data_IF_724917899278
#
_entry.id   IF_724917899278
#
_cell.length_a   1.000
_cell.length_b   1.000
_cell.length_c   1.000
_cell.angle_alpha   90.00
_cell.angle_beta   90.00
_cell.angle_gamma   90.00
#
_symmetry.space_group_name_H-M   'P 1'
#
loop_
_entity.id
_entity.type
_entity.pdbx_description
1 polymer ?
#
# COMPACT_ATOMS: atom_id res chain seq x y z
N UNK A 1 -5.87 18.02 -4.32
CA UNK A 1 -6.58 17.79 -3.60
C UNK A 1 -6.44 16.23 -3.31
N UNK A 2 -6.57 15.70 -4.81
CA UNK A 2 -6.01 13.79 -4.60
C UNK A 2 -4.42 13.60 -4.61
N UNK A 3 -3.37 14.82 -4.82
CA UNK A 3 -2.06 14.19 -4.48
C UNK A 3 -1.74 14.31 -3.18
N UNK A 4 -2.56 15.17 -1.96
CA UNK A 4 -2.43 15.17 -0.37
C UNK A 4 -3.15 13.87 0.26
N UNK A 5 -3.87 13.21 -0.64
CA UNK A 5 -4.63 11.99 0.07
C UNK A 5 -3.73 10.70 -0.58
N UNK A 6 -3.32 10.91 -1.73
CA UNK A 6 -1.73 9.80 -2.02
C UNK A 6 -0.64 9.69 -1.25
N UNK A 7 -0.40 11.30 -0.81
CA UNK A 7 0.83 11.21 0.18
C UNK A 7 0.65 10.69 1.27
N UNK A 8 -0.47 11.31 2.04
CA UNK A 8 -0.91 10.99 2.88
C UNK A 8 -0.89 9.04 3.12
N UNK A 9 -1.51 8.43 1.86
CA UNK A 9 -1.98 7.29 1.99
C UNK A 9 0.10 6.51 2.17
N UNK A 10 1.09 7.33 1.22
CA UNK A 10 1.66 6.36 1.34
C UNK A 10 2.95 6.84 2.85
N UNK A 11 2.85 7.94 3.48
CA UNK A 11 3.50 7.65 4.28
C UNK A 11 2.55 6.66 5.87
N UNK A 12 1.20 6.87 5.28
CA UNK A 12 1.09 5.70 6.46
C UNK A 12 1.10 4.61 6.16
N UNK A 13 1.57 3.86 4.96
CA UNK A 13 1.66 2.83 4.38
C UNK A 13 3.56 2.99 4.86
N UNK A 14 4.09 3.75 4.64
CA UNK A 14 5.89 3.50 5.11
C UNK A 14 5.99 3.56 6.65
N UNK A 15 5.25 4.25 7.84
CA UNK A 15 5.09 3.82 8.63
C UNK A 15 3.96 2.65 9.18
N UNK A 16 3.51 2.31 8.68
CA UNK A 16 3.08 0.94 8.80
C UNK A 16 3.73 -0.02 8.77
N UNK A 17 4.54 0.10 7.99
CA UNK A 17 5.94 -1.32 7.18
C UNK A 17 6.96 -1.13 8.67
N UNK A 18 6.90 0.53 9.15
CA UNK A 18 7.68 0.47 10.38
C UNK A 18 7.44 -0.02 11.91
N UNK A 19 6.13 0.13 11.67
CA UNK A 19 5.69 -0.15 12.88
C UNK A 19 5.58 -1.87 13.18
N UNK A 20 4.97 -2.43 11.86
CA UNK A 20 5.01 -4.03 11.47
C UNK A 20 6.13 -4.91 12.37
N UNK A 21 7.31 -3.92 12.07
CA UNK A 21 8.59 -4.81 12.44
C UNK A 21 8.76 -5.04 13.89
N UNK A 22 8.06 -3.74 14.29
CA UNK A 22 8.45 -3.82 15.70
C UNK A 22 7.64 -4.83 17.11
N UNK A 23 6.50 -5.15 16.10
CA UNK A 23 5.50 -6.31 16.86
C UNK A 23 6.74 -7.39 16.71
N UNK A 24 5.73 -8.06 17.53
CA UNK A 24 6.20 -9.56 17.81
C UNK A 24 5.91 -10.49 16.79
N UNK A 25 4.63 -10.43 15.84
CA UNK A 25 3.99 -11.12 15.39
C UNK A 25 4.49 -11.98 14.14
N UNK A 26 4.06 -12.93 13.73
CA UNK A 26 3.96 -14.24 12.96
C UNK A 26 4.26 -13.67 11.70
N UNK A 27 5.09 -13.79 10.42
CA UNK A 27 5.02 -12.72 9.19
C UNK A 27 2.93 -12.84 8.69
N UNK A 28 2.53 -14.06 8.74
CA UNK A 28 1.55 -14.14 8.07
C UNK A 28 0.66 -12.84 8.53
N UNK A 29 0.44 -12.60 9.93
CA UNK A 29 -0.08 -11.75 10.58
C UNK A 29 -0.04 -10.27 10.03
N UNK A 30 1.97 -10.28 9.96
CA UNK A 30 2.29 -9.09 9.22
C UNK A 30 1.56 -8.83 7.88
N UNK A 31 1.58 -10.13 6.98
CA UNK A 31 1.15 -9.57 5.46
C UNK A 31 -0.32 -9.43 5.82
N UNK A 32 -1.10 -10.11 6.40
CA UNK A 32 -2.66 -10.36 6.39
C UNK A 32 -3.05 -8.24 6.64
N UNK A 33 -2.58 -8.13 7.67
CA UNK A 33 -2.71 -6.47 8.33
C UNK A 33 -2.07 -5.71 6.84
N UNK A 34 -0.74 -6.15 6.57
CA UNK A 34 -0.59 -5.23 5.03
C UNK A 34 -1.50 -5.33 4.27
N UNK A 35 -1.88 -6.08 3.65
CA UNK A 35 -2.64 -6.42 2.64
C UNK A 35 -4.43 -5.70 2.77
N UNK A 36 -4.76 -5.90 4.14
CA UNK A 36 -5.80 -5.23 4.70
C UNK A 36 -5.85 -3.82 4.66
N UNK A 37 -4.45 -3.15 4.77
CA UNK A 37 -3.63 -1.41 4.68
C UNK A 37 -3.91 -1.35 3.33
N UNK A 38 -3.00 -2.27 2.72
CA UNK A 38 -3.17 -1.72 1.05
C UNK A 38 -4.18 -1.36 -0.06
N UNK A 39 -4.56 -2.94 0.44
CA UNK A 39 -5.84 -3.29 -0.83
C UNK A 39 -7.41 -2.59 -0.52
N UNK A 40 -7.87 -1.78 0.25
CA UNK A 40 -8.94 -0.50 -0.17
C UNK A 40 -9.06 0.05 -1.15
N UNK A 41 -8.58 0.91 -0.82
CA UNK A 41 -7.78 2.44 -1.13
C UNK A 41 -7.71 2.14 -2.81
N UNK A 42 -6.74 1.27 -3.17
CA UNK A 42 -7.18 0.74 -4.74
C UNK A 42 -7.90 0.35 -5.28
N UNK A 43 -8.57 -0.91 -4.79
CA UNK A 43 -9.88 -1.96 -5.19
C UNK A 43 -10.84 -0.61 -5.18
N UNK A 44 -10.86 0.16 -4.74
CA UNK A 44 -11.96 1.08 -4.78
C UNK A 44 -11.96 2.15 -6.21
N UNK A 45 -10.56 2.55 -6.41
CA UNK A 45 -10.50 2.78 -7.72
C UNK A 45 -10.26 1.80 -8.63
N UNK A 46 -9.70 0.47 -8.47
CA UNK A 46 -9.81 -0.78 -9.54
C UNK A 46 -11.02 -1.22 -9.93
N UNK A 47 -12.06 -1.68 -9.13
CA UNK A 47 -13.68 -1.92 -9.22
C UNK A 47 -14.17 -1.23 -10.47
N UNK A 48 -14.29 0.16 -10.11
CA UNK A 48 -14.92 0.29 -11.37
C UNK A 48 -14.44 0.43 -12.81
N UNK A 49 -13.25 0.64 -12.73
CA UNK A 49 -12.54 -0.07 -13.81
C UNK A 49 -13.00 -1.73 -14.45
N UNK A 50 -13.11 -2.35 -13.47
CA UNK A 50 -13.09 -3.67 -13.51
C UNK A 50 -14.55 -4.13 -13.90
N UNK A 51 -15.11 -3.83 -13.30
CA UNK A 51 -17.00 -3.85 -13.44
C UNK A 51 -17.36 -3.25 -14.80
N UNK A 52 -17.05 -1.75 -14.83
CA UNK A 52 -17.58 -1.25 -16.37
C UNK A 52 -16.24 -1.19 -17.25
N UNK A 53 -15.96 -2.03 -17.93
CA UNK A 53 -14.90 -2.17 -18.99
C UNK A 53 -15.62 -1.23 -20.17
N UNK A 54 -16.83 -1.04 -20.71
CA UNK A 54 -17.16 0.16 -21.75
C UNK A 54 -16.97 1.34 -21.19
N UNK A 55 -16.97 1.89 -19.75
CA UNK A 55 -16.92 3.31 -19.97
C UNK A 55 -15.49 3.92 -20.02
N UNK A 56 -15.40 4.87 -20.72
CA UNK A 56 -14.53 5.72 -21.08
C UNK A 56 -13.47 5.88 -19.89
N UNK A 57 -12.38 5.93 -19.47
CA UNK A 57 -11.20 6.16 -18.68
C UNK A 57 -10.84 4.65 -18.04
N UNK A 58 -11.65 3.85 -18.19
CA UNK A 58 -11.60 2.22 -17.71
C UNK A 58 -9.75 1.75 -17.38
N UNK A 59 -9.85 2.07 -18.41
CA UNK A 59 -7.56 1.70 -18.60
C UNK A 59 -7.33 2.83 -17.51
N UNK A 60 -7.79 3.63 -17.73
CA UNK A 60 -6.84 4.89 -16.88
C UNK A 60 -7.04 4.68 -15.48
N UNK A 61 -8.20 4.15 -14.78
CA UNK A 61 -8.54 3.83 -13.39
C UNK A 61 -7.88 2.90 -13.31
N UNK A 62 -7.84 1.55 -13.82
CA UNK A 62 -6.92 0.65 -13.65
C UNK A 62 -5.46 1.16 -13.58
N UNK A 63 -4.90 1.68 -14.36
CA UNK A 63 -3.33 2.14 -14.16
C UNK A 63 -3.41 2.42 -12.73
N UNK A 64 -3.88 3.24 -12.34
CA UNK A 64 -3.73 3.85 -11.38
C UNK A 64 -4.01 3.46 -10.29
N UNK A 65 -4.53 2.20 -10.07
CA UNK A 65 -5.08 1.30 -9.05
C UNK A 65 -3.83 0.41 -8.95
N UNK A 66 -3.29 -0.23 -10.06
CA UNK A 66 -2.21 -0.93 -10.29
C UNK A 66 -0.68 -0.44 -9.57
N UNK A 67 -0.79 0.87 -10.34
CA UNK A 67 0.42 1.96 -9.69
C UNK A 67 0.10 1.95 -8.46
N UNK A 68 -0.92 2.73 -7.51
CA UNK A 68 -1.21 2.86 -6.63
C UNK A 68 -0.70 1.54 -5.30
N UNK A 69 -0.97 0.46 -6.11
CA UNK A 69 -1.18 -1.20 -4.96
C UNK A 69 0.73 -1.22 -4.96
N UNK A 70 1.26 -1.29 -6.20
CA UNK A 70 2.64 -1.19 -6.50
C UNK A 70 3.32 -0.09 -5.11
N UNK A 71 3.13 1.21 -5.72
CA UNK A 71 3.76 2.22 -4.73
C UNK A 71 3.32 2.12 -2.59
N UNK A 72 2.47 1.50 -3.02
CA UNK A 72 1.73 1.06 -1.57
C UNK A 72 2.59 0.61 -0.99
N UNK A 73 2.98 -0.99 -1.66
CA UNK A 73 3.91 -2.57 -1.20
C UNK A 73 5.18 -1.82 -0.92
N UNK A 74 5.73 -0.89 -2.38
CA UNK A 74 7.26 -1.14 -2.29
C UNK A 74 7.86 0.14 -0.87
N UNK A 75 6.36 0.92 -0.28
CA UNK A 75 6.40 1.82 0.43
C UNK A 75 6.84 1.35 1.88
N UNK A 76 5.62 -0.15 2.04
CA UNK A 76 5.88 -0.94 3.39
C UNK A 76 7.05 -1.48 3.78
N UNK A 77 7.45 -2.23 2.23
CA UNK A 77 8.81 -2.67 2.38
C UNK A 77 9.98 -1.76 2.89
N UNK A 78 10.08 -0.73 2.22
CA UNK A 78 11.04 -0.06 2.79
C UNK A 78 10.90 0.85 3.77
N UNK A 79 9.46 0.52 4.34
CA UNK A 79 9.46 0.99 6.35
C UNK A 79 9.58 -0.04 6.59
N UNK A 80 9.84 -1.60 6.62
CA UNK A 80 10.06 -2.71 7.28
C UNK A 80 11.83 -2.96 7.20
N UNK A 81 12.30 -2.70 5.77
CA UNK A 81 13.79 -2.14 5.51
C UNK A 81 14.75 -1.67 6.74
N UNK A 82 13.85 -0.13 6.31
CA UNK A 82 14.41 0.87 7.09
C UNK A 82 14.39 0.52 9.41
N UNK A 83 13.09 -0.08 9.49
CA UNK A 83 13.21 -0.60 10.62
C UNK A 83 14.20 -1.80 10.98
N UNK A 84 14.48 -2.88 9.48
CA UNK A 84 15.70 -3.90 10.11
C UNK A 84 16.85 -2.88 10.15
N UNK A 85 17.62 -1.99 9.49
CA UNK A 85 18.60 -1.06 9.34
C UNK A 85 18.85 -0.71 11.02
N UNK A 86 17.79 -0.29 11.20
CA UNK A 86 17.86 0.12 12.62
C UNK A 86 18.20 -1.00 13.81
N UNK A 87 17.59 -2.09 13.55
CA UNK A 87 17.56 -2.68 14.04
C UNK A 87 19.13 -3.85 14.27
N UNK A 88 19.52 -3.58 12.98
CA UNK A 88 21.13 -4.02 13.26
C UNK A 88 22.29 -3.26 13.34
N UNK A 89 21.87 -1.76 13.15
CA UNK A 89 22.92 -0.72 14.28
C UNK A 89 22.49 -0.50 15.20
N UNK A 90 21.76 -1.16 16.35
CA UNK A 90 21.14 -1.46 17.70
C UNK A 90 22.12 -3.24 18.30
#
# INVERSE_FOLDING_TARGET
MAQILTAIYLLMMLAGGWRLFGLGWPLWVKGLVAIGLVCPLPLLVLLPGMLHPERPFADMLRMIGFVMMGCGALCLVGGLSAARLRARRR
#
